data_IF_237384768639
#
_entry.id   IF_237384768639
#
_cell.length_a   1.000
_cell.length_b   1.000
_cell.length_c   1.000
_cell.angle_alpha   90.00
_cell.angle_beta   90.00
_cell.angle_gamma   90.00
#
_symmetry.space_group_name_H-M   'P 1'
#
loop_
_entity.id
_entity.type
_entity.pdbx_description
1 polymer ?
#
# COMPACT_ATOMS: atom_id res chain seq x y z
N UNK A 1 -13.96 17.54 26.13
CA UNK A 1 -13.26 18.18 24.51
C UNK A 1 -12.44 17.47 24.19
N UNK A 2 -11.06 17.49 24.58
CA UNK A 2 -9.71 17.12 24.44
C UNK A 2 -9.60 15.85 23.91
N UNK A 3 -10.61 14.79 24.32
CA UNK A 3 -10.57 13.34 24.37
C UNK A 3 -11.42 13.13 23.02
N UNK A 4 -12.46 13.81 22.19
CA UNK A 4 -13.05 13.68 21.12
C UNK A 4 -12.12 14.36 20.02
N UNK A 5 -11.68 15.41 20.23
CA UNK A 5 -10.38 16.38 19.55
C UNK A 5 -9.30 14.37 19.05
N UNK A 6 -8.62 13.83 20.07
CA UNK A 6 -8.02 12.83 19.80
C UNK A 6 -8.60 12.03 18.55
N UNK A 7 -9.81 11.62 19.32
CA UNK A 7 -10.55 10.46 18.26
C UNK A 7 -10.51 10.58 17.04
N UNK A 8 -11.03 12.38 16.79
CA UNK A 8 -11.66 12.50 15.73
C UNK A 8 -10.27 12.91 15.01
N UNK A 9 -9.15 13.33 15.47
CA UNK A 9 -7.68 13.07 14.66
C UNK A 9 -7.13 11.90 14.36
N UNK A 10 -7.48 10.81 14.98
CA UNK A 10 -6.99 9.32 14.67
C UNK A 10 -7.96 8.81 13.60
N UNK A 11 -9.10 9.00 13.27
CA UNK A 11 -10.18 8.38 12.80
C UNK A 11 -9.88 9.06 11.04
N UNK A 12 -9.54 10.23 11.34
CA UNK A 12 -9.01 10.99 9.78
C UNK A 12 -7.69 10.45 9.33
N UNK A 13 -6.78 10.19 10.26
CA UNK A 13 -5.58 9.64 9.70
C UNK A 13 -5.82 7.79 9.33
N UNK A 14 -6.49 7.19 9.87
CA UNK A 14 -7.12 6.25 9.36
C UNK A 14 -7.82 5.55 7.75
N UNK A 15 -9.02 6.95 7.89
CA UNK A 15 -9.21 7.14 6.70
C UNK A 15 -8.47 7.50 5.37
N UNK A 16 -7.34 8.33 5.94
CA UNK A 16 -6.69 8.64 4.96
C UNK A 16 -5.29 7.11 4.90
N UNK A 17 -5.21 6.37 5.76
CA UNK A 17 -4.36 5.16 5.39
C UNK A 17 -4.80 4.15 4.55
N UNK A 18 -6.74 4.21 4.44
CA UNK A 18 -7.22 3.21 3.18
C UNK A 18 -7.46 3.77 2.49
N UNK A 19 -7.17 4.51 1.79
CA UNK A 19 -6.51 5.69 0.43
C UNK A 19 -5.10 5.38 0.17
N UNK A 20 -4.43 5.56 1.06
CA UNK A 20 -2.98 5.47 1.06
C UNK A 20 -2.16 3.24 0.62
N UNK A 21 -3.14 3.05 1.07
CA UNK A 21 -2.34 1.76 0.92
C UNK A 21 -2.96 0.75 -0.30
N UNK A 22 -3.81 1.39 -0.62
CA UNK A 22 -4.08 0.89 -2.43
C UNK A 22 -3.40 1.10 -3.40
N UNK A 23 -2.38 2.70 -3.07
CA UNK A 23 -1.48 3.37 -3.38
C UNK A 23 -0.53 2.27 -3.62
N UNK A 24 -0.13 2.30 -2.54
CA UNK A 24 1.15 1.33 -1.96
C UNK A 24 1.26 -0.08 -2.60
N UNK A 25 -0.08 -0.82 -2.05
CA UNK A 25 -0.39 -2.28 -2.91
C UNK A 25 -0.35 -2.16 -4.45
N UNK A 26 -0.70 -1.03 -5.15
CA UNK A 26 -0.43 -1.08 -6.64
C UNK A 26 1.04 -1.10 -7.01
N UNK A 27 1.41 -0.26 -6.36
CA UNK A 27 3.41 -0.14 -6.31
C UNK A 27 3.89 -1.15 -6.03
N UNK A 28 3.63 -2.17 -4.74
CA UNK A 28 4.40 -3.38 -4.79
C UNK A 28 3.62 -4.69 -5.69
N UNK A 29 2.52 -4.63 -6.25
CA UNK A 29 2.02 -5.65 -7.51
C UNK A 29 3.05 -5.05 -8.97
N UNK A 30 2.99 -4.09 -9.19
CA UNK A 30 3.79 -3.65 -10.19
C UNK A 30 5.26 -3.92 -9.81
N UNK A 31 5.78 -3.68 -8.91
CA UNK A 31 7.05 -4.36 -8.60
C UNK A 31 7.54 -5.35 -8.54
N UNK A 32 6.60 -6.54 -7.91
CA UNK A 32 6.19 -8.10 -8.28
C UNK A 32 6.35 -8.58 -9.51
N UNK A 33 5.21 -7.77 -10.62
CA UNK A 33 4.98 -8.37 -11.71
C UNK A 33 6.62 -8.34 -12.76
N UNK A 34 7.15 -7.14 -12.20
CA UNK A 34 8.63 -6.86 -12.82
C UNK A 34 9.74 -7.79 -12.59
N UNK A 35 9.60 -8.49 -11.43
CA UNK A 35 10.35 -9.14 -10.52
C UNK A 35 10.02 -10.42 -11.22
N UNK A 36 8.81 -11.12 -11.53
CA UNK A 36 8.32 -12.34 -11.64
C UNK A 36 8.60 -12.42 -13.33
N UNK A 37 8.23 -11.35 -14.51
CA UNK A 37 8.60 -11.35 -15.41
C UNK A 37 10.16 -11.41 -15.77
N UNK A 38 11.11 -10.72 -14.74
CA UNK A 38 12.40 -10.87 -15.57
C UNK A 38 12.86 -12.25 -14.91
N UNK A 39 12.06 -13.18 -13.96
CA UNK A 39 12.73 -14.23 -13.91
C UNK A 39 12.14 -15.19 -14.45
N UNK A 40 11.06 -15.08 -15.02
CA UNK A 40 10.65 -16.09 -16.20
C UNK A 40 11.71 -15.78 -17.57
N UNK A 41 11.90 -14.65 -17.72
CA UNK A 41 12.32 -14.52 -19.19
C UNK A 41 13.96 -15.01 -19.13
N UNK A 42 14.48 -15.48 -17.33
CA UNK A 42 15.73 -15.57 -17.74
C UNK A 42 15.60 -17.16 -17.37
N UNK A 43 14.72 -17.78 -16.96
CA UNK A 43 14.29 -19.30 -17.06
C UNK A 43 15.14 -20.18 -18.07
N UNK A 44 15.82 -20.55 -17.52
CA UNK A 44 16.73 -21.09 -18.61
C UNK A 44 16.31 -23.10 -18.59
N UNK A 45 15.31 -23.35 -18.40
CA UNK A 45 15.02 -24.68 -18.66
C UNK A 45 14.30 -25.33 -20.00
#
# INVERSE_FOLDING_TARGET
MKKFALIALTAMTLLSACNTISGAGKDVKAAGNAVSNSAESVKSY
#
